data_IF_763667941476
#
_entry.id   IF_763667941476
#
_cell.length_a   1.000
_cell.length_b   1.000
_cell.length_c   1.000
_cell.angle_alpha   90.00
_cell.angle_beta   90.00
_cell.angle_gamma   90.00
#
_symmetry.space_group_name_H-M   'P 1'
#
loop_
_entity.id
_entity.type
_entity.pdbx_description
1 polymer ?
#
# COMPACT_ATOMS: atom_id res chain seq x y z
N UNK A 1 -40.29 -5.85 -27.14
CA UNK A 1 -39.56 -5.03 -26.45
C UNK A 1 -38.82 -5.88 -25.61
N UNK A 2 -37.61 -5.65 -26.21
CA UNK A 2 -36.45 -6.46 -25.29
C UNK A 2 -35.64 -5.98 -25.12
N UNK A 3 -35.59 -5.40 -23.48
CA UNK A 3 -34.90 -4.43 -22.69
C UNK A 3 -33.47 -5.82 -22.85
N UNK A 4 -31.99 -4.91 -23.21
CA UNK A 4 -30.83 -5.58 -23.19
C UNK A 4 -30.42 -4.81 -21.63
N UNK A 5 -30.23 -6.23 -21.23
CA UNK A 5 -29.49 -6.17 -19.26
C UNK A 5 -28.01 -5.46 -20.00
N UNK A 6 -27.65 -4.52 -20.23
CA UNK A 6 -26.09 -3.79 -20.36
C UNK A 6 -25.60 -4.53 -19.21
N UNK A 7 -24.78 -5.48 -19.15
CA UNK A 7 -24.03 -6.08 -17.38
C UNK A 7 -22.34 -5.49 -18.25
N UNK A 8 -21.90 -4.09 -17.11
CA UNK A 8 -20.66 -3.38 -17.73
C UNK A 8 -19.58 -4.24 -17.38
N UNK A 9 -19.70 -5.63 -16.60
CA UNK A 9 -18.81 -6.22 -16.16
C UNK A 9 -18.22 -7.29 -17.66
N UNK A 10 -18.41 -7.14 -18.56
CA UNK A 10 -18.11 -7.92 -19.58
C UNK A 10 -17.16 -7.35 -20.49
N UNK A 11 -16.88 -5.95 -20.80
CA UNK A 11 -16.35 -5.47 -21.53
C UNK A 11 -14.52 -5.99 -21.87
N UNK A 12 -14.19 -6.43 -22.89
CA UNK A 12 -13.09 -7.14 -23.07
C UNK A 12 -12.18 -6.05 -22.82
N UNK A 13 -11.66 -4.92 -22.21
CA UNK A 13 -10.70 -4.00 -22.23
C UNK A 13 -10.88 -3.66 -20.87
N UNK A 14 -10.41 -4.45 -20.02
CA UNK A 14 -9.76 -3.65 -18.81
C UNK A 14 -8.95 -2.70 -18.82
N UNK A 15 -10.02 -1.42 -18.27
CA UNK A 15 -9.12 -0.23 -18.29
C UNK A 15 -8.15 -0.05 -17.48
N UNK A 16 -6.81 -0.05 -17.70
CA UNK A 16 -5.83 -0.47 -17.14
C UNK A 16 -5.90 -0.14 -15.40
N UNK A 17 -5.76 -1.26 -15.11
CA UNK A 17 -6.03 -1.07 -13.37
C UNK A 17 -4.46 -1.70 -12.84
N UNK A 18 -3.53 -2.05 -13.76
CA UNK A 18 -2.29 -2.63 -13.97
C UNK A 18 -1.43 -2.02 -12.50
N UNK A 19 -1.28 -0.36 -12.91
CA UNK A 19 0.02 -0.12 -12.32
C UNK A 19 -0.37 1.19 -11.90
N UNK A 20 -1.25 1.47 -11.03
CA UNK A 20 -1.93 2.67 -9.97
C UNK A 20 -0.77 2.27 -8.99
N UNK A 21 0.49 3.22 -9.55
CA UNK A 21 1.56 3.48 -7.92
C UNK A 21 1.04 3.79 -7.03
N UNK A 22 1.08 2.68 -5.45
CA UNK A 22 0.84 2.86 -3.78
C UNK A 22 0.35 4.51 -3.62
N UNK A 23 0.95 5.56 -4.08
CA UNK A 23 0.98 6.58 -4.08
C UNK A 23 -0.21 7.46 -4.16
N UNK A 24 -0.90 6.57 -5.17
CA UNK A 24 -2.07 7.17 -5.99
C UNK A 24 -3.30 6.90 -5.49
N UNK A 25 -3.53 5.99 -4.55
CA UNK A 25 -4.70 4.99 -3.84
C UNK A 25 -4.94 6.53 -2.65
N UNK A 26 -6.34 6.20 -3.06
CA UNK A 26 -7.12 7.22 -2.12
C UNK A 26 -6.87 6.91 -0.58
N UNK A 27 -6.96 5.72 -0.06
CA UNK A 27 -6.43 4.79 1.21
C UNK A 27 -4.78 5.09 1.80
N UNK A 28 -3.62 5.84 0.60
CA UNK A 28 -2.41 6.03 0.79
C UNK A 28 -2.45 7.00 2.39
N UNK A 29 -3.22 7.96 2.26
CA UNK A 29 -3.39 9.05 3.52
C UNK A 29 -3.97 9.07 4.58
N UNK A 30 -4.65 7.50 4.45
CA UNK A 30 -5.53 6.95 5.69
C UNK A 30 -3.94 7.14 6.84
N UNK A 31 -4.63 7.44 8.03
CA UNK A 31 -3.53 6.76 9.50
C UNK A 31 -2.88 5.39 8.96
N UNK A 32 -1.42 4.73 9.49
CA UNK A 32 -1.04 3.73 9.44
C UNK A 32 -1.95 2.95 10.41
N UNK A 33 -2.12 1.38 9.65
CA UNK A 33 -2.54 -0.02 10.46
C UNK A 33 -1.91 -0.43 11.26
N UNK A 34 -2.44 -0.75 12.77
CA UNK A 34 -1.98 -1.11 13.98
C UNK A 34 -0.84 -2.73 12.88
N UNK A 35 -1.26 -3.37 12.19
CA UNK A 35 -0.06 -4.26 11.21
C UNK A 35 0.93 -4.02 11.05
N UNK A 36 0.92 -2.59 10.42
CA UNK A 36 1.91 -1.49 9.50
C UNK A 36 2.54 -0.86 10.56
N UNK A 37 2.31 -0.99 11.54
CA UNK A 37 3.08 -0.01 12.37
C UNK A 37 4.27 -1.09 13.30
N UNK A 38 2.97 -2.64 13.52
CA UNK A 38 4.31 -3.72 14.22
C UNK A 38 4.91 -3.88 13.58
N UNK A 39 4.74 -4.09 12.45
CA UNK A 39 5.99 -4.68 11.20
C UNK A 39 6.73 -3.97 10.87
N UNK A 40 6.47 -2.38 11.16
CA UNK A 40 7.76 -1.28 10.83
C UNK A 40 8.41 -1.28 12.08
N UNK A 41 8.12 -1.43 13.08
CA UNK A 41 8.65 -1.19 14.35
C UNK A 41 9.79 -2.59 14.59
N UNK A 42 9.65 -3.66 13.81
CA UNK A 42 10.07 -4.94 14.22
C UNK A 42 11.22 -4.55 13.18
N UNK A 43 11.06 -3.98 12.26
CA UNK A 43 12.23 -4.31 10.85
C UNK A 43 12.94 -2.70 11.48
N UNK A 44 13.03 -1.61 12.25
CA UNK A 44 13.84 -0.49 12.74
C UNK A 44 14.32 -1.49 14.09
N UNK A 45 13.94 -2.35 14.64
CA UNK A 45 14.47 -2.79 15.77
C UNK A 45 15.33 -3.89 15.13
N UNK A 46 15.18 -4.46 14.11
CA UNK A 46 16.73 -5.79 13.56
C UNK A 46 17.76 -4.34 12.39
N UNK A 47 16.83 -3.40 11.58
CA UNK A 47 18.23 -2.29 11.34
C UNK A 47 18.75 -1.24 12.36
N UNK A 48 18.69 -1.50 13.87
CA UNK A 48 18.72 -0.55 14.65
C UNK A 48 18.25 0.91 14.55
N UNK A 49 17.18 1.19 13.90
CA UNK A 49 16.94 2.80 14.07
C UNK A 49 15.82 2.94 15.06
N UNK A 50 15.44 3.92 14.77
CA UNK A 50 14.05 4.38 15.60
C UNK A 50 12.81 4.58 14.73
N UNK A 51 12.07 3.46 15.37
CA UNK A 51 10.73 3.99 14.63
C UNK A 51 10.54 5.67 14.29
N UNK A 52 9.59 5.83 13.36
CA UNK A 52 9.31 7.85 12.88
C UNK A 52 8.20 7.53 13.75
N UNK A 53 7.99 8.55 14.63
CA UNK A 53 7.04 9.42 15.49
C UNK A 53 6.17 10.51 15.15
N UNK A 54 6.24 10.94 13.78
CA UNK A 54 5.10 11.34 13.54
C UNK A 54 3.76 10.54 13.03
N UNK A 55 2.89 11.59 12.33
CA UNK A 55 1.30 11.08 12.07
C UNK A 55 2.01 10.05 10.34
N UNK A 56 2.62 9.17 10.77
CA UNK A 56 2.91 8.14 9.38
C UNK A 56 1.15 8.19 8.74
N UNK A 57 0.79 8.27 7.23
CA UNK A 57 0.66 7.56 6.97
C UNK A 57 0.04 5.93 6.29
N UNK A 58 -0.53 5.44 6.16
CA UNK A 58 -0.53 4.22 5.52
C UNK A 58 0.44 3.76 4.12
N UNK A 59 0.74 4.92 3.66
CA UNK A 59 1.54 4.86 2.47
C UNK A 59 3.38 5.26 2.88
N UNK A 60 3.27 6.08 3.68
CA UNK A 60 4.22 6.32 4.46
C UNK A 60 4.90 4.93 4.85
N UNK A 61 4.31 4.35 5.65
CA UNK A 61 4.48 2.86 6.29
C UNK A 61 4.52 2.31 5.39
N UNK A 62 4.17 2.04 4.40
CA UNK A 62 4.68 1.04 3.24
C UNK A 62 5.85 1.06 2.63
N UNK A 63 6.56 2.74 2.05
CA UNK A 63 7.13 2.97 1.83
C UNK A 63 8.16 2.69 2.72
N UNK A 64 8.42 3.14 4.01
CA UNK A 64 9.23 2.71 5.23
C UNK A 64 9.79 1.48 5.34
N UNK A 65 8.75 0.41 5.42
CA UNK A 65 8.21 -0.94 5.64
C UNK A 65 9.97 -1.53 4.31
N UNK A 66 9.45 -1.04 2.97
CA UNK A 66 10.16 -1.36 1.88
C UNK A 66 11.24 -0.80 1.85
N UNK A 67 11.81 -0.16 2.05
CA UNK A 67 13.34 1.00 2.38
C UNK A 67 13.85 -0.48 3.92
N UNK A 68 13.39 -0.62 4.96
CA UNK A 68 14.03 -1.36 5.52
C UNK A 68 14.22 -3.09 5.04
N UNK A 69 13.07 -3.37 4.30
CA UNK A 69 13.31 -4.59 3.67
C UNK A 69 13.91 -4.38 3.19
N UNK A 70 14.88 -3.78 2.19
CA UNK A 70 15.97 -3.72 1.36
C UNK A 70 17.01 -3.40 1.67
N UNK A 71 16.98 -2.65 2.87
CA UNK A 71 18.40 -2.17 4.13
C UNK A 71 18.48 -4.10 4.31
N UNK A 72 17.54 -4.90 4.80
CA UNK A 72 17.91 -6.33 5.62
C UNK A 72 18.39 -7.33 4.61
N UNK A 73 18.06 -6.88 2.82
CA UNK A 73 18.30 -7.74 1.85
C UNK A 73 17.15 -8.78 1.55
N UNK A 74 16.41 -8.40 2.15
CA UNK A 74 14.53 -8.96 2.24
C UNK A 74 14.03 -8.95 0.84
N UNK A 75 13.65 -8.75 -0.09
CA UNK A 75 13.63 -8.33 -0.82
C UNK A 75 12.73 -9.39 -1.99
#
# INVERSE_FOLDING_TARGET
MTDHFHNPKLDEHPASNAEKDPADWVSGNEPITGAQASYLATLCEEVGVELPTGDLTKADASRQIDEMKAKLGRE
#
